data_IF_383527284209
#
_entry.id   IF_383527284209
#
_cell.length_a   1.000
_cell.length_b   1.000
_cell.length_c   1.000
_cell.angle_alpha   90.00
_cell.angle_beta   90.00
_cell.angle_gamma   90.00
#
_symmetry.space_group_name_H-M   'P 1'
#
loop_
_entity.id
_entity.type
_entity.pdbx_description
1 polymer ?
#
# COMPACT_ATOMS: atom_id res chain seq x y z
N UNK A 1 29.42 -9.94 -22.28
CA UNK A 1 28.14 -10.22 -23.20
C UNK A 1 27.99 -10.88 -24.75
N UNK A 2 27.85 -12.48 -24.54
CA UNK A 2 28.18 -12.95 -25.67
C UNK A 2 26.65 -13.08 -26.26
N UNK A 3 26.69 -13.33 -27.68
CA UNK A 3 25.94 -12.98 -28.51
C UNK A 3 24.82 -14.79 -28.46
N UNK A 4 23.83 -14.56 -28.09
CA UNK A 4 22.75 -15.62 -28.29
C UNK A 4 22.91 -16.51 -29.03
N UNK A 5 23.49 -18.03 -29.19
CA UNK A 5 23.36 -18.93 -30.62
C UNK A 5 22.34 -19.24 -31.25
N UNK A 6 21.03 -19.41 -30.25
CA UNK A 6 19.49 -19.42 -31.21
C UNK A 6 19.59 -18.35 -31.86
N UNK A 7 19.84 -17.01 -32.04
CA UNK A 7 19.21 -16.12 -32.99
C UNK A 7 20.00 -16.31 -34.15
N UNK A 8 21.26 -17.02 -34.42
CA UNK A 8 22.00 -17.10 -35.51
C UNK A 8 21.22 -18.41 -36.40
N UNK A 9 21.16 -19.57 -35.77
CA UNK A 9 20.53 -20.75 -36.41
C UNK A 9 19.26 -20.50 -36.58
N UNK A 10 18.29 -19.33 -35.96
CA UNK A 10 17.11 -18.61 -36.85
C UNK A 10 17.11 -17.99 -37.87
N UNK A 11 18.46 -16.93 -37.86
CA UNK A 11 18.31 -16.29 -39.02
C UNK A 11 18.96 -17.15 -40.34
N UNK A 12 19.60 -18.09 -39.88
CA UNK A 12 20.39 -19.04 -40.95
C UNK A 12 18.78 -19.91 -41.80
N UNK A 13 18.02 -19.99 -40.65
CA UNK A 13 16.91 -21.51 -41.30
C UNK A 13 15.74 -20.24 -41.98
N UNK A 14 16.08 -18.87 -41.47
CA UNK A 14 15.10 -18.03 -42.20
C UNK A 14 15.73 -17.54 -43.93
N UNK A 15 16.46 -17.71 -43.92
CA UNK A 15 17.27 -17.45 -44.89
C UNK A 15 17.08 -18.69 -45.91
N UNK A 16 17.58 -19.80 -45.65
CA UNK A 16 17.09 -21.12 -45.82
C UNK A 16 15.65 -20.77 -46.57
N UNK A 17 14.66 -20.31 -45.95
CA UNK A 17 13.26 -20.52 -45.83
C UNK A 17 12.96 -19.81 -47.35
N UNK A 18 13.30 -18.41 -47.21
CA UNK A 18 13.53 -17.37 -48.31
C UNK A 18 14.39 -17.34 -49.28
N UNK A 19 15.07 -18.33 -49.56
CA UNK A 19 15.56 -19.05 -50.62
C UNK A 19 15.07 -19.69 -51.16
N UNK A 20 14.42 -20.73 -50.41
CA UNK A 20 13.87 -21.72 -50.76
C UNK A 20 12.20 -21.52 -51.44
N UNK A 21 11.65 -20.03 -51.81
CA UNK A 21 10.24 -19.77 -52.17
C UNK A 21 9.40 -20.81 -53.01
N UNK A 22 9.95 -21.43 -53.85
CA UNK A 22 9.47 -22.51 -54.95
C UNK A 22 9.14 -23.68 -54.31
N UNK A 23 9.41 -23.91 -53.27
CA UNK A 23 9.28 -25.12 -52.36
C UNK A 23 7.99 -25.16 -51.01
N UNK A 24 7.88 -23.60 -50.91
CA UNK A 24 6.96 -23.29 -49.99
C UNK A 24 5.49 -23.81 -49.92
N UNK A 25 5.40 -24.60 -50.98
CA UNK A 25 3.82 -25.30 -51.06
C UNK A 25 3.62 -26.39 -51.32
N UNK A 26 5.03 -26.83 -51.49
CA UNK A 26 4.96 -28.62 -51.92
C UNK A 26 4.94 -29.33 -50.64
N UNK A 27 3.43 -30.14 -50.94
CA UNK A 27 2.86 -30.83 -50.25
C UNK A 27 3.75 -32.18 -50.14
N UNK A 28 4.72 -32.57 -49.95
CA UNK A 28 5.87 -33.38 -50.10
C UNK A 28 6.91 -33.25 -49.06
N UNK A 29 7.59 -34.31 -48.30
CA UNK A 29 8.30 -34.31 -47.03
C UNK A 29 9.17 -33.23 -47.57
N UNK A 30 9.30 -32.34 -48.34
CA UNK A 30 10.64 -30.98 -48.86
C UNK A 30 10.18 -29.89 -48.78
N UNK A 31 8.63 -29.81 -47.99
CA UNK A 31 8.43 -28.67 -47.98
C UNK A 31 9.42 -27.21 -46.96
N UNK A 32 9.42 -26.50 -47.28
CA UNK A 32 10.57 -25.27 -46.50
C UNK A 32 10.06 -25.14 -45.32
N UNK A 33 8.91 -24.82 -45.26
CA UNK A 33 8.35 -24.22 -44.36
C UNK A 33 8.05 -25.21 -43.11
N UNK A 34 8.33 -26.73 -43.61
CA UNK A 34 8.35 -27.72 -42.46
C UNK A 34 10.51 -27.85 -41.76
N UNK A 35 10.63 -27.62 -43.14
CA UNK A 35 12.26 -27.69 -42.85
C UNK A 35 12.70 -26.12 -41.96
N UNK A 36 12.00 -25.39 -42.17
CA UNK A 36 12.20 -24.12 -41.09
C UNK A 36 11.54 -24.32 -40.11
N UNK A 37 10.46 -25.06 -39.80
CA UNK A 37 9.86 -25.01 -38.40
C UNK A 37 10.76 -25.70 -37.82
N UNK A 38 11.14 -27.10 -38.36
CA UNK A 38 12.49 -28.09 -37.87
C UNK A 38 13.63 -27.72 -37.28
N UNK A 39 14.32 -26.88 -38.09
CA UNK A 39 15.59 -25.99 -37.90
C UNK A 39 15.62 -24.90 -37.06
N UNK A 40 14.55 -24.18 -37.21
CA UNK A 40 14.45 -23.23 -36.34
C UNK A 40 13.58 -23.00 -35.24
N UNK A 41 13.15 -24.07 -34.80
CA UNK A 41 12.35 -24.49 -33.70
C UNK A 41 13.08 -23.42 -32.44
N UNK A 42 11.97 -22.02 -32.29
CA UNK A 42 12.78 -21.52 -31.10
C UNK A 42 12.30 -22.29 -29.88
N UNK A 43 13.34 -22.37 -28.74
CA UNK A 43 13.09 -22.95 -27.53
C UNK A 43 12.14 -21.63 -26.99
N UNK A 44 10.83 -22.28 -26.70
CA UNK A 44 9.45 -21.76 -25.97
C UNK A 44 10.21 -22.17 -24.08
N UNK A 45 10.63 -20.89 -24.28
CA UNK A 45 11.15 -20.25 -22.85
C UNK A 45 9.98 -19.60 -22.40
N UNK A 46 9.08 -20.66 -21.81
CA UNK A 46 7.65 -20.01 -21.03
C UNK A 46 7.85 -18.71 -20.07
N UNK A 47 7.22 -17.92 -20.18
CA UNK A 47 7.47 -16.60 -19.02
C UNK A 47 6.68 -16.88 -17.60
N UNK A 48 6.52 -18.44 -17.21
CA UNK A 48 5.80 -18.72 -16.00
C UNK A 48 6.71 -17.90 -14.46
N UNK A 49 7.13 -17.90 -14.35
CA UNK A 49 8.29 -17.15 -13.26
C UNK A 49 8.15 -15.50 -13.09
N UNK A 50 7.94 -14.67 -14.63
CA UNK A 50 7.74 -13.95 -14.41
C UNK A 50 5.88 -13.00 -13.93
N UNK A 51 5.09 -13.87 -14.49
CA UNK A 51 3.82 -13.87 -14.57
C UNK A 51 3.43 -14.08 -12.48
N UNK A 52 4.23 -15.22 -12.32
CA UNK A 52 3.75 -15.50 -10.77
C UNK A 52 4.44 -14.25 -9.72
N UNK A 53 5.86 -13.95 -10.26
CA UNK A 53 6.53 -12.61 -9.59
C UNK A 53 5.89 -11.33 -9.63
N UNK A 54 5.04 -11.08 -10.59
CA UNK A 54 4.30 -10.00 -11.18
C UNK A 54 3.11 -9.88 -10.30
N UNK A 55 2.27 -11.15 -10.24
CA UNK A 55 0.87 -10.99 -9.04
C UNK A 55 1.15 -11.09 -7.79
N UNK A 56 2.71 -11.46 -7.65
CA UNK A 56 2.56 -11.66 -6.01
C UNK A 56 3.27 -10.23 -5.46
N UNK A 57 4.09 -9.27 -6.68
CA UNK A 57 4.01 -7.93 -6.47
C UNK A 57 2.81 -6.98 -6.59
N UNK A 58 2.03 -7.19 -7.30
CA UNK A 58 1.06 -6.44 -7.44
C UNK A 58 -0.01 -6.96 -6.26
N UNK A 59 -0.36 -7.99 -5.72
CA UNK A 59 -1.03 -8.46 -5.00
C UNK A 59 -0.47 -7.88 -3.22
N UNK A 60 0.91 -7.57 -3.11
CA UNK A 60 1.64 -6.85 -1.91
C UNK A 60 1.32 -5.34 -2.30
N UNK A 61 1.66 -5.26 -3.54
CA UNK A 61 1.26 -3.43 -3.44
C UNK A 61 -0.31 -3.27 -3.24
N UNK A 62 -1.26 -3.91 -4.06
CA UNK A 62 -2.46 -4.08 -3.55
C UNK A 62 -2.83 -3.58 -1.73
N UNK A 63 -2.12 -4.55 -1.52
CA UNK A 63 -2.10 -4.86 0.19
C UNK A 63 -2.08 -3.82 0.97
N UNK A 64 -0.64 -3.52 0.50
CA UNK A 64 -0.14 -1.95 1.29
C UNK A 64 -1.31 -0.36 1.02
N UNK A 65 -1.24 -0.74 -0.60
CA UNK A 65 -2.63 0.74 -1.13
C UNK A 65 -3.70 0.61 -0.37
N UNK A 66 -4.76 -1.03 -0.02
CA UNK A 66 -5.54 -1.02 0.98
C UNK A 66 -5.40 -0.70 2.09
N UNK A 67 -4.19 -1.10 2.83
CA UNK A 67 -3.77 -0.70 4.56
C UNK A 67 -4.03 0.90 4.67
N UNK A 68 -3.01 1.62 3.61
CA UNK A 68 -3.32 2.67 3.70
C UNK A 68 -4.32 3.66 3.54
N UNK A 69 -5.01 3.19 2.72
CA UNK A 69 -6.64 3.44 2.27
C UNK A 69 -7.49 3.59 3.57
N UNK A 70 -7.70 2.32 4.25
CA UNK A 70 -8.18 2.12 5.12
C UNK A 70 -8.12 3.01 6.70
N UNK A 71 -6.18 2.72 6.60
CA UNK A 71 -5.70 3.96 8.11
C UNK A 71 -6.31 5.41 7.49
N UNK A 72 -6.15 6.15 6.61
CA UNK A 72 -6.46 7.26 6.14
C UNK A 72 -8.31 7.25 6.64
N UNK A 73 -9.05 6.35 5.92
CA UNK A 73 -10.48 6.23 6.31
C UNK A 73 -10.81 6.27 7.86
N UNK A 74 -9.93 5.96 8.60
CA UNK A 74 -10.32 6.37 10.33
C UNK A 74 -9.65 7.16 10.82
N UNK A 75 -8.48 7.87 10.33
CA UNK A 75 -7.39 8.85 11.06
C UNK A 75 -7.11 10.03 10.40
N UNK A 76 -7.95 10.14 9.25
CA UNK A 76 -7.83 11.25 8.44
C UNK A 76 -7.93 12.84 8.96
N UNK A 77 -8.52 12.87 9.66
CA UNK A 77 -8.51 14.71 10.18
C UNK A 77 -6.74 14.43 11.65
N UNK A 78 -6.94 13.01 12.11
CA UNK A 78 -5.62 13.12 13.05
C UNK A 78 -4.19 13.45 12.53
N UNK A 79 -4.41 12.61 10.85
CA UNK A 79 -3.30 12.20 10.49
C UNK A 79 -2.71 14.03 9.72
N UNK A 80 -4.03 14.88 9.28
CA UNK A 80 -3.43 16.24 8.85
C UNK A 80 -3.05 17.18 9.71
N UNK A 81 -3.90 16.65 11.64
CA UNK A 81 -2.88 18.06 11.99
C UNK A 81 -1.44 17.18 12.63
N UNK A 82 -1.21 16.08 12.35
CA UNK A 82 -0.09 15.62 13.00
C UNK A 82 1.14 16.02 12.01
N UNK A 83 0.76 16.27 10.31
CA UNK A 83 1.40 16.54 9.08
C UNK A 83 1.79 18.12 9.87
N UNK A 84 0.62 18.57 10.05
CA UNK A 84 0.63 20.57 10.22
C UNK A 84 1.58 20.74 11.41
N UNK A 85 1.51 19.94 12.61
CA UNK A 85 2.02 20.22 13.70
C UNK A 85 3.80 19.56 13.33
N UNK A 86 3.89 18.37 12.85
CA UNK A 86 5.47 18.29 12.40
C UNK A 86 5.61 19.38 11.75
N UNK A 87 5.26 19.90 10.91
CA UNK A 87 6.24 21.04 9.92
C UNK A 87 6.44 22.01 11.03
N UNK A 88 5.39 22.63 12.06
CA UNK A 88 5.78 23.82 12.68
C UNK A 88 6.73 23.58 13.14
N UNK A 89 6.52 21.89 14.00
CA UNK A 89 8.18 21.69 14.98
C UNK A 89 9.43 21.77 14.40
N UNK A 90 9.54 21.24 12.99
CA UNK A 90 10.75 21.34 12.46
C UNK A 90 10.89 22.33 12.12
N UNK A 91 10.43 23.38 11.70
CA UNK A 91 10.35 24.96 11.43
C UNK A 91 11.25 25.19 12.66
N UNK A 92 10.97 25.34 13.98
CA UNK A 92 11.27 25.90 15.03
C UNK A 92 12.30 25.49 15.42
N UNK A 93 12.76 23.72 14.83
CA UNK A 93 14.04 23.10 15.06
C UNK A 93 15.27 24.12 14.41
N UNK A 94 14.95 24.24 12.80
CA UNK A 94 15.79 24.64 11.75
C UNK A 94 15.96 26.10 12.19
N UNK A 95 15.32 27.24 12.48
CA UNK A 95 15.50 28.75 13.01
C UNK A 95 15.51 28.82 13.82
N UNK A 96 16.25 28.26 15.10
CA UNK A 96 16.52 29.08 16.18
C UNK A 96 15.10 30.32 16.46
N UNK A 97 14.11 30.56 15.95
CA UNK A 97 13.36 31.48 16.24
C UNK A 97 12.46 30.92 17.66
N UNK A 98 12.72 31.24 18.32
CA UNK A 98 12.30 31.39 19.66
C UNK A 98 10.65 31.59 20.40
N UNK A 99 9.67 31.86 18.82
CA UNK A 99 8.26 32.42 18.72
C UNK A 99 7.22 31.86 18.34
N UNK A 100 7.52 30.89 18.04
CA UNK A 100 6.54 29.53 17.56
C UNK A 100 6.16 28.80 18.28
N UNK A 101 5.22 28.74 19.08
CA UNK A 101 4.74 27.94 19.89
C UNK A 101 3.67 26.76 19.23
N UNK A 102 3.76 25.71 19.28
CA UNK A 102 2.30 25.03 18.48
C UNK A 102 1.37 25.32 18.92
N UNK A 103 0.79 25.48 19.94
CA UNK A 103 0.07 26.20 20.72
C UNK A 103 -0.90 27.28 20.67
N UNK A 104 -0.05 28.27 19.91
CA UNK A 104 -0.06 29.54 20.03
C UNK A 104 -0.59 29.64 18.24
N UNK A 105 -0.70 28.43 17.77
CA UNK A 105 -1.50 28.09 16.54
C UNK A 105 -2.99 28.44 16.28
N UNK A 106 -3.62 29.13 15.27
CA UNK A 106 -5.32 28.65 15.28
C UNK A 106 -5.88 27.67 15.14
N UNK A 107 -4.91 26.57 14.50
CA UNK A 107 -5.59 25.03 14.42
C UNK A 107 -5.05 23.94 15.22
N UNK A 108 -4.10 24.46 16.52
CA UNK A 108 -3.67 23.72 17.22
C UNK A 108 -3.97 24.23 19.39
N UNK A 109 -5.02 24.46 19.22
CA UNK A 109 -5.87 25.20 20.16
C UNK A 109 -6.29 23.79 21.06
N UNK A 110 -6.32 23.49 22.18
CA UNK A 110 -6.60 22.31 22.90
C UNK A 110 -8.71 22.05 22.63
N UNK A 111 -9.34 23.10 21.90
CA UNK A 111 -10.56 22.80 21.69
C UNK A 111 -10.27 22.08 20.05
N UNK A 112 -9.54 22.47 19.58
CA UNK A 112 -9.37 22.13 18.32
C UNK A 112 -8.74 21.00 17.97
N UNK A 113 -8.07 20.47 18.78
CA UNK A 113 -7.30 19.03 19.27
C UNK A 113 -8.27 18.02 19.54
N UNK A 114 -9.25 18.73 20.74
CA UNK A 114 -10.37 18.10 20.56
C UNK A 114 -11.20 17.42 19.75
N UNK A 115 -11.39 18.32 19.00
CA UNK A 115 -12.78 18.43 17.93
C UNK A 115 -12.16 17.52 17.15
N UNK A 116 -10.57 17.55 16.76
CA UNK A 116 -10.16 16.31 15.72
C UNK A 116 -10.26 15.22 16.35
N UNK A 117 -9.79 14.87 17.70
CA UNK A 117 -10.13 13.48 18.39
C UNK A 117 -11.42 13.28 18.41
N UNK A 118 -12.55 14.25 18.49
CA UNK A 118 -13.71 13.11 18.65
C UNK A 118 -14.26 13.19 17.11
N UNK A 119 -13.96 13.93 16.48
CA UNK A 119 -14.01 13.46 15.10
C UNK A 119 -13.92 11.88 14.45
N UNK A 120 -12.43 12.05 14.64
CA UNK A 120 -11.64 10.47 14.18
C UNK A 120 -12.44 9.14 15.10
N UNK A 121 -12.34 9.59 16.12
CA UNK A 121 -12.94 8.54 17.48
C UNK A 121 -14.46 8.23 16.53
N UNK A 122 -15.43 9.57 16.14
CA UNK A 122 -16.40 9.14 15.44
C UNK A 122 -16.46 8.37 13.98
N UNK A 123 -14.98 8.21 13.52
CA UNK A 123 -14.80 8.08 12.02
C UNK A 123 -14.07 6.95 12.17
N UNK A 124 -13.57 6.43 12.82
CA UNK A 124 -13.20 4.86 13.52
C UNK A 124 -14.88 4.07 13.59
N UNK A 125 -15.63 4.77 14.73
CA UNK A 125 -16.83 3.78 14.98
C UNK A 125 -17.46 3.78 14.04
N UNK A 126 -18.16 4.50 12.51
CA UNK A 126 -18.66 4.82 11.18
C UNK A 126 -17.75 3.82 10.53
N UNK A 127 -17.08 3.76 10.43
CA UNK A 127 -16.24 3.10 8.83
C UNK A 127 -16.15 1.86 9.60
N UNK A 128 -15.66 1.24 10.77
CA UNK A 128 -15.02 -0.04 11.24
C UNK A 128 -15.70 -1.37 10.67
N UNK A 129 -17.64 -1.07 11.06
CA UNK A 129 -18.79 -2.09 10.29
C UNK A 129 -18.28 -2.10 9.30
N UNK A 130 -18.08 -0.95 8.05
CA UNK A 130 -18.09 -0.76 6.78
C UNK A 130 -17.07 -1.47 6.56
N UNK A 131 -15.74 -1.42 6.65
CA UNK A 131 -14.45 -2.18 6.36
C UNK A 131 -14.81 -3.41 6.60
N UNK A 132 -15.12 -3.98 8.21
CA UNK A 132 -15.13 -5.29 8.16
C UNK A 132 -16.05 -6.31 7.16
N UNK A 133 -17.48 -5.37 7.05
CA UNK A 133 -18.34 -6.22 6.32
C UNK A 133 -17.17 -6.24 5.01
N UNK A 134 -16.98 -5.48 4.08
CA UNK A 134 -16.32 -5.36 3.22
C UNK A 134 -15.11 -6.68 3.29
N UNK A 135 -14.53 -6.35 3.93
CA UNK A 135 -13.24 -7.50 4.19
C UNK A 135 -14.15 -8.81 4.42
N UNK A 136 -15.06 -9.08 5.03
CA UNK A 136 -15.96 -10.83 4.78
C UNK A 136 -16.32 -11.17 3.33
N UNK A 137 -16.42 -9.85 2.74
CA UNK A 137 -17.18 -10.21 1.63
C UNK A 137 -16.16 -10.63 0.62
N UNK A 138 -15.18 -9.94 0.87
CA UNK A 138 -14.00 -10.28 -0.34
C UNK A 138 -12.88 -11.18 -0.01
N UNK A 139 -12.66 -11.00 1.20
CA UNK A 139 -11.71 -12.00 2.17
C UNK A 139 -13.01 -13.41 2.73
N UNK A 140 -13.00 -14.46 2.03
CA UNK A 140 -13.12 -15.98 2.02
C UNK A 140 -12.57 -16.10 3.64
N UNK A 141 -11.70 -15.99 4.10
CA UNK A 141 -10.61 -16.44 5.11
C UNK A 141 -10.69 -15.40 6.15
N UNK A 142 -10.93 -15.51 7.09
CA UNK A 142 -10.90 -14.95 8.93
C UNK A 142 -9.33 -14.65 9.29
N UNK A 143 -8.52 -15.46 9.17
CA UNK A 143 -7.48 -15.18 9.26
C UNK A 143 -6.70 -14.55 8.12
N UNK A 144 -7.28 -14.45 7.22
CA UNK A 144 -6.59 -13.45 6.29
C UNK A 144 -6.92 -12.13 6.70
N UNK A 145 -8.26 -12.24 6.99
CA UNK A 145 -8.80 -10.33 7.32
C UNK A 145 -7.90 -9.91 8.44
N UNK A 146 -7.73 -10.71 9.50
CA UNK A 146 -6.86 -10.46 10.53
C UNK A 146 -5.60 -10.02 10.54
N UNK A 147 -4.90 -10.86 9.27
CA UNK A 147 -3.53 -10.76 9.27
C UNK A 147 -3.81 -9.37 8.29
N UNK A 148 -4.42 -9.11 7.74
CA UNK A 148 -4.54 -7.64 6.96
C UNK A 148 -5.27 -6.59 7.59
N UNK A 149 -5.81 -6.49 8.74
CA UNK A 149 -6.03 -5.52 9.52
C UNK A 149 -5.16 -5.08 10.87
N UNK A 150 -4.32 -6.28 10.90
CA UNK A 150 -3.22 -5.49 11.84
C UNK A 150 -2.46 -4.68 11.93
N UNK A 151 -2.21 -4.10 10.32
CA UNK A 151 -0.97 -3.29 9.90
C UNK A 151 -1.97 -1.84 9.71
N UNK A 152 -2.88 -2.12 9.82
CA UNK A 152 -3.81 -0.63 10.22
C UNK A 152 -4.30 -0.47 11.38
N UNK A 153 -4.44 -1.35 12.50
CA UNK A 153 -4.79 -0.96 13.94
C UNK A 153 -3.17 -0.83 14.61
N UNK A 154 -2.13 -1.40 13.98
CA UNK A 154 -0.54 -0.72 14.22
C UNK A 154 -0.31 0.84 13.89
N UNK A 155 -1.13 1.37 12.48
CA UNK A 155 -0.48 2.19 11.82
C UNK A 155 -1.94 3.51 12.82
N UNK A 156 -2.89 3.28 13.06
CA UNK A 156 -3.79 4.30 14.06
C UNK A 156 -2.74 4.07 15.23
N UNK A 157 -2.37 3.18 16.06
CA UNK A 157 -1.90 2.79 17.57
C UNK A 157 -0.59 4.67 17.34
N UNK A 158 -0.08 4.08 16.27
CA UNK A 158 1.26 4.76 16.19
C UNK A 158 0.71 6.47 16.07
N UNK A 159 -0.22 6.75 15.15
CA UNK A 159 -1.02 8.21 15.12
C UNK A 159 -1.18 8.41 16.56
N UNK A 160 -2.19 7.80 17.05
CA UNK A 160 -2.41 8.43 18.52
C UNK A 160 -0.81 8.39 19.03
N UNK A 161 0.09 7.15 19.30
CA UNK A 161 1.31 7.83 20.33
C UNK A 161 1.96 9.02 19.77
N UNK A 162 1.99 9.51 18.28
CA UNK A 162 2.67 10.77 17.86
C UNK A 162 1.74 11.98 18.87
N UNK A 163 0.22 11.52 18.68
CA UNK A 163 -0.46 13.01 19.44
C UNK A 163 0.07 13.05 20.70
N UNK A 164 0.23 11.92 21.34
CA UNK A 164 0.55 11.67 22.93
C UNK A 164 1.81 12.44 23.11
N UNK A 165 3.00 12.28 22.25
CA UNK A 165 3.94 12.94 22.77
C UNK A 165 4.04 14.60 22.01
N UNK A 166 3.78 14.81 20.93
CA UNK A 166 3.12 16.68 21.48
C UNK A 166 2.02 16.71 22.20
N UNK A 167 1.61 16.27 22.73
CA UNK A 167 0.49 16.98 23.92
C UNK A 167 1.40 16.57 24.90
N UNK A 168 2.34 15.61 25.44
CA UNK A 168 3.42 15.85 26.61
C UNK A 168 3.97 16.70 26.58
N UNK A 169 4.70 17.10 25.35
CA UNK A 169 5.70 18.70 25.06
C UNK A 169 5.63 19.82 24.77
N UNK A 170 4.52 20.13 24.51
CA UNK A 170 4.14 21.47 23.97
C UNK A 170 2.41 21.84 24.81
N UNK A 171 2.00 20.90 25.65
CA UNK A 171 0.36 21.14 26.39
C UNK A 171 0.38 20.85 27.65
N UNK A 172 -0.22 22.00 28.49
CA UNK A 172 -0.21 21.53 29.67
C UNK A 172 -0.95 20.45 30.46
N UNK A 173 -1.28 19.94 31.68
CA UNK A 173 -2.24 18.90 32.46
C UNK A 173 -3.37 19.13 31.83
N UNK A 174 -3.68 20.96 32.20
CA UNK A 174 -5.14 21.14 31.86
C UNK A 174 -5.56 21.35 30.32
N UNK A 175 -4.65 21.42 29.49
CA UNK A 175 -4.96 21.39 28.12
C UNK A 175 -5.32 19.96 27.55
N UNK A 176 -4.52 18.94 28.19
CA UNK A 176 -4.86 17.61 28.15
C UNK A 176 -6.26 17.02 28.55
N UNK A 177 -6.73 18.06 29.37
CA UNK A 177 -7.77 17.46 30.26
C UNK A 177 -9.21 18.11 29.33
N UNK A 178 -8.73 19.04 28.57
CA UNK A 178 -9.64 19.53 27.64
C UNK A 178 -9.99 19.04 26.11
N UNK A 179 -8.36 18.56 25.89
CA UNK A 179 -8.61 17.68 24.95
C UNK A 179 -9.20 16.44 24.61
N UNK A 180 -8.74 15.29 26.20
CA UNK A 180 -9.82 14.75 26.69
C UNK A 180 -9.23 13.24 25.69
N UNK A 181 -7.91 12.84 25.60
CA UNK A 181 -7.54 12.16 23.83
C UNK A 181 -8.25 11.00 24.72
N UNK A 182 -9.08 9.95 23.76
CA UNK A 182 -9.41 8.32 24.31
C UNK A 182 -8.06 7.83 24.68
N UNK A 183 -8.04 6.58 25.94
CA UNK A 183 -6.58 5.74 25.60
C UNK A 183 -6.14 4.78 25.03
N UNK A 184 -5.20 3.93 25.25
CA UNK A 184 -4.91 3.50 23.91
C UNK A 184 -5.08 1.95 24.08
N UNK A 185 -5.89 1.55 25.19
CA UNK A 185 -7.08 0.81 25.59
C UNK A 185 -8.47 0.63 24.90
N UNK A 186 -8.90 1.93 24.97
CA UNK A 186 -10.10 2.64 24.70
C UNK A 186 -10.15 2.39 23.28
N UNK A 187 -8.71 2.59 22.33
CA UNK A 187 -9.03 2.83 20.98
C UNK A 187 -9.02 1.04 20.70
N UNK A 188 -7.57 -0.05 21.04
CA UNK A 188 -8.19 -0.63 20.89
C UNK A 188 -9.49 -2.06 21.13
N UNK A 189 -9.80 -1.65 22.20
CA UNK A 189 -11.28 -1.90 22.14
C UNK A 189 -12.40 -1.58 21.52
N UNK A 190 -12.36 -0.49 20.50
CA UNK A 190 -12.80 0.18 19.81
C UNK A 190 -12.47 -0.65 18.38
N UNK A 191 -11.47 -0.57 17.99
CA UNK A 191 -10.88 -1.92 17.16
C UNK A 191 -10.94 -3.12 17.04
N UNK A 192 -11.96 -4.02 18.49
CA UNK A 192 -11.75 -5.10 18.42
C UNK A 192 -12.91 -5.66 18.35
N UNK A 193 -13.95 -4.88 18.56
CA UNK A 193 -15.32 -4.97 18.97
C UNK A 193 -16.35 -5.42 17.62
N UNK A 194 -15.88 -4.85 16.23
CA UNK A 194 -16.30 -4.68 15.12
C UNK A 194 -15.95 -6.20 14.53
N UNK A 195 -15.34 -6.95 15.19
CA UNK A 195 -14.78 -8.33 14.47
C UNK A 195 -15.99 -9.93 14.94
N UNK A 196 -16.68 -9.18 16.12
CA UNK A 196 -17.65 -10.37 16.47
C UNK A 196 -18.95 -10.49 15.73
N UNK A 197 -19.54 -9.77 14.51
CA UNK A 197 -20.79 -10.08 14.00
C UNK A 197 -20.20 -10.77 13.01
#
# INVERSE_FOLDING_TARGET
MSPDPSLHSILDAAYGLMHSKSKLFQFNSNNAVLQFILEGTPQVTEYFVDSKRDVDQELKKTCEEYIHHVTELFISPLQMFLSRANVVISMKSEENIKSVSLSSQPFATPEKIHDIVAETYKNMKTQLVSVHRSMALYLANRDTEVILFKPVKVNIQNSFQQLYKILDEYYTEEDQQIVATPSIEQINLLLSTSAKN
#
